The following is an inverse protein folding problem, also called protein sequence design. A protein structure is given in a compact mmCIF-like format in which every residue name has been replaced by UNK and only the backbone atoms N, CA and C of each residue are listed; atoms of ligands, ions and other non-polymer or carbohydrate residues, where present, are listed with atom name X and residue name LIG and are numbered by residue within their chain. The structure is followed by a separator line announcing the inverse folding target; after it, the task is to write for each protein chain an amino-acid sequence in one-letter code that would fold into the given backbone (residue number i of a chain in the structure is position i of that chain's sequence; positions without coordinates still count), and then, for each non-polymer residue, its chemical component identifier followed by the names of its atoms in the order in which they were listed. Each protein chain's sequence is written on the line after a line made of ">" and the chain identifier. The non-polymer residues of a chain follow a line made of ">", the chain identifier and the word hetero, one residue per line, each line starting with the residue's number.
data_IF_156395828108
#
_entry.id   IF_156395828108
#
_cell.length_a   1.000
_cell.length_b   1.000
_cell.length_c   1.000
_cell.angle_alpha   90.00
_cell.angle_beta   90.00
_cell.angle_gamma   90.00
#
_symmetry.space_group_name_H-M   'P 1'
#
loop_
_entity.id
_entity.type
_entity.pdbx_description
1 polymer ?
#
# COMPACT_ATOMS: atom_id res chain seq x y z
N UNK A 1 -13.00 9.79 -8.72
CA UNK A 1 -12.33 8.91 -9.71
C UNK A 1 -12.24 7.22 -8.96
N UNK A 2 -12.56 6.00 -9.72
CA UNK A 2 -12.46 4.69 -8.80
C UNK A 2 -10.80 4.66 -9.72
N UNK A 3 -9.62 4.12 -8.74
CA UNK A 3 -7.96 4.05 -8.99
C UNK A 3 -8.09 2.35 -9.95
N UNK A 4 -8.74 1.87 -10.57
CA UNK A 4 -8.88 0.68 -10.85
C UNK A 4 -7.25 -0.43 -10.99
N UNK A 5 -7.50 -1.22 -10.47
CA UNK A 5 -6.18 -2.02 -10.16
C UNK A 5 -5.66 -1.97 -11.42
N UNK A 6 -4.03 -2.39 -11.41
CA UNK A 6 -3.43 -2.65 -12.68
C UNK A 6 -3.61 -3.75 -12.74
N UNK A 7 -4.11 -4.48 -14.33
CA UNK A 7 -4.32 -5.48 -15.14
C UNK A 7 -4.13 -5.61 -16.43
N UNK A 8 -3.07 -5.31 -16.71
CA UNK A 8 -2.54 -5.13 -18.10
C UNK A 8 -1.43 -5.97 -18.30
N UNK A 9 -1.36 -6.80 -19.44
CA UNK A 9 -0.72 -8.08 -19.56
C UNK A 9 -0.98 -9.16 -19.41
N UNK A 10 -0.44 -10.15 -19.05
CA UNK A 10 -0.15 -11.71 -18.08
C UNK A 10 0.44 -11.97 -17.29
N UNK A 11 0.18 -13.27 -16.61
CA UNK A 11 1.09 -13.43 -15.90
C UNK A 11 1.46 -15.33 -16.21
N UNK A 12 2.97 -15.46 -15.77
CA UNK A 12 3.05 -16.92 -15.89
C UNK A 12 3.62 -17.31 -14.18
N UNK A 13 2.92 -18.18 -13.41
CA UNK A 13 2.76 -18.77 -11.99
C UNK A 13 3.07 -19.85 -12.31
N UNK A 14 4.07 -20.39 -11.35
CA UNK A 14 4.18 -21.73 -11.23
C UNK A 14 3.57 -22.13 -9.72
N UNK A 15 3.00 -23.62 -9.81
CA UNK A 15 2.60 -23.86 -8.45
C UNK A 15 3.46 -24.17 -7.51
N UNK A 16 3.22 -23.65 -6.03
CA UNK A 16 4.40 -23.92 -5.16
C UNK A 16 5.52 -22.35 -5.28
N UNK A 17 5.71 -21.95 -5.94
CA UNK A 17 6.45 -21.05 -5.87
C UNK A 17 6.18 -19.77 -6.00
N UNK A 18 6.98 -18.75 -5.82
CA UNK A 18 7.14 -17.12 -5.46
C UNK A 18 7.21 -16.71 -6.73
N UNK A 19 7.66 -17.13 -7.65
CA UNK A 19 8.10 -16.44 -8.90
C UNK A 19 6.63 -15.49 -9.52
N UNK A 20 6.83 -14.59 -10.11
CA UNK A 20 5.62 -13.74 -11.43
C UNK A 20 6.15 -13.43 -12.50
N UNK A 21 6.01 -14.08 -13.71
CA UNK A 21 6.87 -13.73 -14.78
C UNK A 21 5.79 -13.37 -16.00
N UNK A 22 5.46 -11.84 -15.86
CA UNK A 22 4.88 -10.63 -16.50
C UNK A 22 5.20 -10.66 -17.96
N UNK A 23 4.08 -10.95 -18.94
CA UNK A 23 4.44 -10.18 -20.55
C UNK A 23 3.37 -9.04 -20.84
N UNK A 24 4.16 -8.11 -21.29
CA UNK A 24 3.32 -6.96 -21.64
C UNK A 24 2.93 -6.45 -20.61
N UNK A 25 4.05 -6.19 -19.33
CA UNK A 25 3.54 -5.57 -18.24
C UNK A 25 4.51 -4.66 -17.54
N UNK A 26 4.03 -3.57 -16.68
CA UNK A 26 4.96 -3.06 -16.09
C UNK A 26 4.77 -2.52 -14.60
N UNK A 27 5.49 -3.90 -13.96
CA UNK A 27 5.36 -3.89 -12.68
C UNK A 27 6.02 -2.81 -12.04
N UNK A 28 6.91 -2.28 -11.85
CA UNK A 28 7.84 -1.07 -11.42
C UNK A 28 7.05 0.27 -11.05
N UNK A 29 6.40 0.52 -12.30
CA UNK A 29 5.83 1.19 -12.24
C UNK A 29 3.85 1.37 -11.40
N UNK A 30 3.73 0.70 -11.41
CA UNK A 30 2.30 0.08 -11.30
C UNK A 30 2.02 -0.75 -9.43
N UNK A 31 3.70 -0.73 -9.36
CA UNK A 31 3.28 -1.70 -7.98
C UNK A 31 4.34 -1.61 -7.36
N UNK A 32 4.47 -1.66 -5.84
CA UNK A 32 5.38 -1.91 -4.63
C UNK A 32 5.26 -3.20 -3.89
N UNK A 33 6.90 -3.37 -3.32
CA UNK A 33 6.87 -4.45 -2.52
C UNK A 33 5.24 -3.99 -0.99
N UNK A 34 4.66 -4.96 -0.34
CA UNK A 34 3.76 -4.90 0.23
C UNK A 34 2.17 -4.62 -0.10
N UNK A 35 2.09 -4.86 -1.71
CA UNK A 35 0.79 -4.54 -2.47
C UNK A 35 0.24 -6.25 -2.68
N UNK A 36 -0.59 -5.39 -3.09
CA UNK A 36 -2.24 -7.14 -3.55
C UNK A 36 -1.63 -7.86 -4.53
N UNK A 37 -1.42 -8.70 -4.71
CA UNK A 37 -1.41 -9.18 -6.28
C UNK A 37 -2.63 -10.42 -6.43
N UNK A 38 -3.22 -10.02 -7.24
CA UNK A 38 -4.28 -11.56 -7.27
C UNK A 38 -4.04 -12.60 -7.88
N UNK A 39 -3.80 -13.52 -8.22
CA UNK A 39 -3.41 -14.62 -8.83
C UNK A 39 -4.53 -15.08 -9.67
N UNK A 40 -4.26 -15.47 -10.92
CA UNK A 40 -5.09 -16.32 -11.85
C UNK A 40 -5.97 -17.36 -11.12
N UNK A 41 -5.55 -17.62 -10.10
CA UNK A 41 -6.58 -18.71 -9.97
C UNK A 41 -7.48 -17.83 -8.94
N UNK A 42 -7.72 -16.47 -8.69
CA UNK A 42 -8.47 -15.37 -7.65
C UNK A 42 -7.37 -15.60 -6.15
N UNK A 43 -6.59 -16.20 -6.10
CA UNK A 43 -5.99 -16.03 -4.89
C UNK A 43 -5.75 -14.63 -4.23
N UNK A 44 -5.19 -14.10 -3.30
CA UNK A 44 -4.42 -13.37 -2.87
C UNK A 44 -2.71 -13.44 -2.02
N UNK A 45 -2.16 -12.87 -2.84
CA UNK A 45 -0.40 -12.58 -2.14
C UNK A 45 -0.16 -11.71 -2.05
N UNK A 46 1.05 -11.30 -0.93
CA UNK A 46 1.96 -9.79 -0.67
C UNK A 46 2.79 -9.92 -1.55
N UNK A 47 3.30 -8.71 -2.15
CA UNK A 47 4.38 -8.55 -3.22
C UNK A 47 5.83 -8.57 -2.22
N UNK A 48 6.56 -9.84 -2.54
CA UNK A 48 7.59 -9.21 -1.21
C UNK A 48 8.72 -8.93 -2.11
N UNK A 49 9.07 -8.71 -3.75
CA UNK A 49 10.01 -8.40 -4.51
C UNK A 49 9.91 -7.67 -5.98
N UNK A 50 10.16 -6.59 -6.63
CA UNK A 50 10.09 -6.47 -7.98
C UNK A 50 11.22 -6.19 -8.23
N UNK A 51 11.68 -7.28 -9.21
CA UNK A 51 12.96 -7.34 -9.84
C UNK A 51 13.03 -6.66 -11.26
N UNK A 52 11.92 -6.59 -12.20
CA UNK A 52 12.03 -5.81 -13.40
C UNK A 52 10.63 -5.70 -13.46
N UNK A 53 10.29 -4.76 -14.79
CA UNK A 53 8.79 -4.64 -15.34
C UNK A 53 7.85 -5.80 -15.73
N UNK A 54 8.95 -7.15 -15.92
CA UNK A 54 8.10 -8.22 -15.79
C UNK A 54 8.65 -9.25 -15.09
N UNK A 55 9.02 -9.18 -13.60
CA UNK A 55 9.34 -10.00 -12.86
C UNK A 55 9.43 -9.50 -11.67
N UNK A 56 8.92 -10.41 -10.88
CA UNK A 56 8.42 -9.91 -9.12
C UNK A 56 7.54 -11.36 -8.46
N UNK A 57 8.11 -11.25 -7.40
CA UNK A 57 7.92 -12.69 -6.04
C UNK A 57 6.79 -11.99 -5.10
N UNK A 58 5.82 -13.27 -4.42
CA UNK A 58 4.76 -13.17 -3.67
C UNK A 58 5.07 -14.04 -2.67
N UNK A 59 4.32 -14.05 -1.97
CA UNK A 59 4.44 -14.38 -0.22
C UNK A 59 2.77 -14.95 0.05
N UNK A 60 2.19 -15.91 0.35
CA UNK A 60 2.84 -16.85 0.21
C UNK A 60 3.41 -17.54 -1.48
N UNK A 61 3.76 -18.90 -1.36
CA UNK A 61 4.27 -19.39 -2.71
C UNK A 61 2.51 -19.28 -3.57
N UNK A 62 2.50 -20.07 -4.84
CA UNK A 62 1.66 -19.66 -5.55
C UNK A 62 0.73 -20.98 -5.07
N UNK A 63 -0.44 -20.50 -4.88
CA UNK A 63 -0.87 -22.22 -4.66
C UNK A 63 -1.74 -23.08 -5.14
N UNK A 64 -2.76 -22.20 -6.76
CA UNK A 64 -3.10 -22.77 -7.65
C UNK A 64 -2.43 -23.24 -8.45
N UNK A 65 -3.18 -24.24 -9.49
CA UNK A 65 -2.48 -25.06 -10.75
C UNK A 65 -1.35 -23.56 -11.86
N UNK A 66 -0.49 -24.28 -12.03
CA UNK A 66 0.80 -23.76 -12.56
C UNK A 66 -0.43 -23.36 -14.19
N UNK A 67 0.25 -21.80 -14.48
CA UNK A 67 -0.49 -21.04 -15.60
C UNK A 67 0.18 -19.96 -16.15
N UNK A 68 0.53 -20.48 -17.47
CA UNK A 68 1.56 -19.66 -18.63
C UNK A 68 1.14 -18.55 -19.01
N UNK A 69 0.04 -17.62 -18.90
CA UNK A 69 -0.53 -16.71 -19.17
C UNK A 69 -1.98 -16.46 -18.27
N UNK A 70 -1.84 -16.33 -17.27
CA UNK A 70 -3.44 -16.40 -16.57
C UNK A 70 -3.70 -14.39 -16.29
N UNK A 71 -4.77 -14.05 -16.00
CA UNK A 71 -4.98 -12.21 -15.81
C UNK A 71 -4.61 -12.62 -14.02
N UNK A 72 -4.33 -11.77 -13.91
CA UNK A 72 -4.11 -11.20 -12.50
C UNK A 72 -4.74 -9.82 -12.36
N UNK A 73 -4.37 -8.73 -10.76
CA UNK A 73 -4.66 -7.55 -11.02
C UNK A 73 -3.62 -7.28 -9.53
N UNK A 74 -2.77 -5.77 -9.63
CA UNK A 74 -2.41 -5.28 -8.40
C UNK A 74 -3.23 -4.55 -7.69
N UNK A 75 -2.91 -4.48 -6.40
CA UNK A 75 -3.96 -3.65 -5.72
C UNK A 75 -3.23 -3.17 -4.56
N UNK A 76 -2.98 -1.55 -4.53
CA UNK A 76 -2.37 -0.85 -3.45
C UNK A 76 -2.17 -1.30 -2.49
N UNK A 77 -1.94 -1.83 -1.43
CA UNK A 77 -2.11 -1.98 -0.29
C UNK A 77 -1.14 -0.67 0.74
N UNK A 78 -1.76 0.54 0.61
CA UNK A 78 -0.66 1.56 0.86
C UNK A 78 -0.76 1.39 2.38
N UNK A 79 -0.01 1.27 3.33
CA UNK A 79 -0.05 0.96 5.01
C UNK A 79 0.48 2.63 5.40
N UNK A 80 0.89 3.01 4.41
CA UNK A 80 1.35 4.64 5.17
C UNK A 80 0.04 5.70 5.16
N UNK A 81 -0.85 5.07 4.63
CA UNK A 81 -2.07 5.76 5.03
C UNK A 81 -2.62 5.70 6.82
N UNK A 82 -2.16 4.42 7.34
CA UNK A 82 -2.22 4.08 8.28
C UNK A 82 -1.24 4.78 9.06
N UNK A 83 0.14 4.68 9.39
CA UNK A 83 0.89 5.82 9.92
C UNK A 83 0.53 7.31 9.67
N UNK A 84 0.36 7.42 8.62
CA UNK A 84 0.31 9.20 8.36
C UNK A 84 -1.07 9.50 9.40
N UNK A 85 -2.07 8.76 9.06
CA UNK A 85 -2.98 8.88 10.15
C UNK A 85 -2.75 8.79 11.45
N UNK A 86 -2.23 8.04 11.70
CA UNK A 86 -1.53 8.10 13.01
C UNK A 86 -0.48 9.46 13.63
N UNK A 87 0.23 9.44 12.96
CA UNK A 87 1.16 10.55 13.01
C UNK A 87 0.06 11.65 13.30
N UNK A 88 -0.85 12.39 12.34
CA UNK A 88 -2.05 13.51 12.10
C UNK A 88 -2.67 12.66 13.81
N UNK A 89 -3.21 11.85 13.79
CA UNK A 89 -3.88 11.57 15.21
C UNK A 89 -2.61 12.31 16.50
N UNK A 90 -1.23 12.10 16.57
CA UNK A 90 -0.55 12.23 17.35
C UNK A 90 -0.21 13.72 17.24
N UNK A 91 -0.18 14.29 16.53
CA UNK A 91 -0.65 15.48 16.44
C UNK A 91 -1.49 16.30 16.56
N UNK A 92 -2.58 16.04 16.49
CA UNK A 92 -3.58 16.43 16.98
C UNK A 92 -3.82 16.30 18.75
N UNK A 93 -3.63 15.57 19.32
CA UNK A 93 -3.57 14.88 20.78
C UNK A 93 -2.42 15.99 21.39
N UNK A 94 -1.72 15.88 20.63
CA UNK A 94 -0.49 16.67 21.39
C UNK A 94 -1.04 17.91 20.99
N UNK A 95 -1.60 19.24 20.24
CA UNK A 95 -2.06 20.54 19.92
C UNK A 95 -3.17 20.75 20.03
N UNK A 96 -3.80 19.53 20.15
CA UNK A 96 -5.28 20.13 20.24
C UNK A 96 -6.15 21.32 20.76
N UNK A 97 -5.60 21.09 22.27
CA UNK A 97 -5.93 21.53 23.17
C UNK A 97 -5.61 23.27 23.03
N UNK A 98 -4.09 23.46 22.42
CA UNK A 98 -3.58 24.50 22.56
C UNK A 98 -4.03 25.79 21.22
N UNK A 99 -4.49 24.68 20.01
CA UNK A 99 -5.36 25.48 18.96
C UNK A 99 -6.40 25.86 19.18
N UNK A 100 -7.33 25.24 20.69
CA UNK A 100 -9.01 25.52 20.96
C UNK A 100 -8.79 26.94 21.39
N UNK A 101 -6.96 27.32 22.19
CA UNK A 101 -7.43 28.41 22.58
C UNK A 101 -7.11 29.51 22.18
N UNK A 102 -6.68 29.38 21.26
CA UNK A 102 -6.63 30.30 19.88
C UNK A 102 -8.05 30.76 18.93
N UNK A 103 -8.83 30.10 19.17
CA UNK A 103 -10.49 30.31 18.75
C UNK A 103 -11.02 31.35 19.86
N UNK A 104 -10.33 31.35 21.39
CA UNK A 104 -11.42 31.51 22.27
C UNK A 104 -10.62 32.54 22.72
N UNK A 105 -9.38 32.12 22.91
CA UNK A 105 -8.49 33.56 23.50
C UNK A 105 -7.06 33.52 23.18
N UNK A 106 -7.09 34.03 22.10
CA UNK A 106 -5.45 33.83 21.30
C UNK A 106 -4.22 34.70 21.79
N UNK A 107 -4.54 35.32 22.65
CA UNK A 107 -3.28 35.72 23.51
C UNK A 107 -2.06 35.13 23.33
N UNK A 108 -1.04 35.62 23.08
CA UNK A 108 0.42 35.00 23.21
C UNK A 108 0.89 34.23 25.10
N UNK A 109 0.45 35.00 25.60
CA UNK A 109 0.40 34.09 27.01
C UNK A 109 -0.69 32.94 27.02
N UNK A 110 -1.84 33.02 27.05
CA UNK A 110 -2.45 31.90 26.65
C UNK A 110 -2.34 30.60 26.02
N UNK A 111 -1.73 30.83 24.90
CA UNK A 111 -1.03 30.04 23.66
C UNK A 111 0.23 29.29 24.35
N UNK A 112 1.12 30.21 25.39
CA UNK A 112 2.12 29.31 25.90
C UNK A 112 1.76 28.39 27.55
N UNK A 113 0.24 29.43 27.75
CA UNK A 113 0.45 28.19 29.18
C UNK A 113 -0.29 26.83 28.78
N UNK A 114 -0.94 26.95 27.44
CA UNK A 114 -1.34 25.33 26.81
C UNK A 114 -0.47 24.68 26.23
N UNK A 115 0.57 25.20 26.00
CA UNK A 115 2.14 24.11 25.68
C UNK A 115 3.07 23.64 26.56
N UNK A 116 2.95 24.01 27.72
CA UNK A 116 3.57 24.07 29.33
C UNK A 116 2.93 22.90 29.95
N UNK A 117 1.44 22.59 29.24
CA UNK A 117 0.87 21.57 30.50
C UNK A 117 0.94 20.19 29.01
#
# INVERSE_FOLDING_TARGET
>A
MTMPWYKTGTVSVTQNSNAVIGTGTAFIANSRVGDGFRGPDGGWYEVTNIASNTAMSIAPNYQGATNNAGGYALAPLQGYVKDSADALRALVNQFGSTLAVLGTSGTREGVRAALAA
#
